data_IF_130137555135
#
_entry.id   IF_130137555135
#
_cell.length_a   1.000
_cell.length_b   1.000
_cell.length_c   1.000
_cell.angle_alpha   90.00
_cell.angle_beta   90.00
_cell.angle_gamma   90.00
#
_symmetry.space_group_name_H-M   'P 1'
#
loop_
_entity.id
_entity.type
_entity.pdbx_description
1 polymer ?
#
# COMPACT_ATOMS: atom_id res chain seq x y z
N UNK A 1 55.00 28.00 5.37
CA UNK A 1 53.81 28.07 5.74
C UNK A 1 53.80 26.08 5.32
N UNK A 2 53.37 25.68 6.71
CA UNK A 2 53.37 24.15 7.22
C UNK A 2 52.02 23.78 7.20
N UNK A 3 51.20 23.10 6.63
CA UNK A 3 50.21 22.17 6.62
C UNK A 3 49.55 21.84 7.82
N UNK A 4 48.86 22.54 8.63
CA UNK A 4 47.79 21.67 9.51
C UNK A 4 47.02 20.68 9.10
N UNK A 5 47.15 19.69 8.42
CA UNK A 5 45.79 18.65 8.48
C UNK A 5 45.69 17.85 10.00
N UNK A 6 44.27 18.33 10.58
CA UNK A 6 43.80 17.87 11.83
C UNK A 6 43.92 16.25 11.45
N UNK A 7 44.67 15.27 12.12
CA UNK A 7 44.73 13.95 12.47
C UNK A 7 43.08 13.37 13.10
N UNK A 8 42.50 12.38 12.11
CA UNK A 8 41.50 12.15 12.25
C UNK A 8 40.93 11.39 13.31
N UNK A 9 39.77 11.15 14.14
CA UNK A 9 39.93 11.05 15.48
C UNK A 9 39.26 9.40 15.46
N UNK A 10 40.16 8.51 16.14
CA UNK A 10 40.23 6.98 16.29
C UNK A 10 38.95 6.60 17.04
N UNK A 11 38.15 6.57 16.36
CA UNK A 11 37.06 6.65 16.48
C UNK A 11 36.66 4.53 16.69
N UNK A 12 36.70 3.83 17.12
CA UNK A 12 36.17 2.33 16.79
C UNK A 12 34.58 1.93 17.42
N UNK A 13 33.85 2.45 15.97
CA UNK A 13 32.28 2.87 15.93
C UNK A 13 31.69 1.02 16.12
N UNK A 14 32.55 0.31 16.54
CA UNK A 14 32.04 -1.16 16.71
C UNK A 14 31.77 -1.33 18.20
N UNK A 15 32.77 -0.76 19.04
CA UNK A 15 33.06 -0.98 20.84
C UNK A 15 31.03 0.28 20.71
N UNK A 16 30.98 1.19 20.14
CA UNK A 16 29.86 2.21 20.69
C UNK A 16 28.91 1.31 20.68
N UNK A 17 28.85 0.11 19.09
CA UNK A 17 27.48 -0.42 18.98
C UNK A 17 27.24 -1.66 19.57
N UNK A 18 28.37 -2.38 20.48
CA UNK A 18 27.99 -3.16 21.55
C UNK A 18 27.75 -2.82 22.84
N UNK A 19 28.31 -1.40 22.88
CA UNK A 19 28.19 -0.97 24.66
C UNK A 19 26.00 -0.46 24.34
N UNK A 20 25.70 0.11 23.53
CA UNK A 20 24.44 -0.05 23.06
C UNK A 20 23.47 -0.88 23.33
N UNK A 21 23.28 -2.11 22.89
CA UNK A 21 23.01 -3.33 22.95
C UNK A 21 23.11 -3.91 23.77
N UNK A 22 23.73 -3.81 24.95
CA UNK A 22 23.67 -4.29 26.22
C UNK A 22 23.01 -3.67 27.34
N UNK A 23 22.77 -2.21 27.10
CA UNK A 23 22.11 -1.56 27.52
C UNK A 23 20.34 -1.68 27.35
N UNK A 24 19.85 -2.58 26.04
CA UNK A 24 18.58 -2.60 25.85
C UNK A 24 18.22 -3.73 26.48
N UNK A 25 19.25 -4.49 26.38
CA UNK A 25 18.54 -5.85 27.08
C UNK A 25 18.44 -5.85 28.74
N UNK A 26 19.17 -4.94 29.33
CA UNK A 26 18.27 -4.90 30.85
C UNK A 26 17.28 -4.36 31.15
N UNK A 27 17.08 -3.81 30.34
CA UNK A 27 15.59 -2.84 30.36
C UNK A 27 14.13 -3.78 29.98
N UNK A 28 14.48 -5.18 29.68
CA UNK A 28 13.12 -5.90 29.01
C UNK A 28 12.96 -6.60 29.74
N UNK A 29 14.26 -6.65 31.18
CA UNK A 29 13.68 -8.07 32.12
C UNK A 29 13.05 -7.47 33.29
N UNK A 30 11.72 -6.35 33.64
CA UNK A 30 11.26 -5.82 34.89
C UNK A 30 9.69 -5.62 35.03
N UNK A 31 9.29 -6.00 33.44
CA UNK A 31 8.06 -5.71 33.40
C UNK A 31 6.91 -7.25 32.87
N UNK A 32 6.78 -7.57 33.90
CA UNK A 32 6.08 -9.23 34.58
C UNK A 32 5.64 -8.78 35.49
N UNK A 33 4.47 -8.16 35.92
CA UNK A 33 3.91 -8.11 36.84
C UNK A 33 2.45 -7.23 36.95
N UNK A 34 1.32 -7.86 36.61
CA UNK A 34 0.29 -7.52 37.56
C UNK A 34 -1.25 -7.93 36.53
N UNK A 35 -2.31 -8.35 37.56
CA UNK A 35 -3.11 -9.12 36.73
C UNK A 35 -4.67 -8.29 36.44
N UNK A 36 -5.41 -8.31 36.36
CA UNK A 36 -7.04 -8.51 36.36
C UNK A 36 -7.74 -8.84 35.47
N UNK A 37 -8.44 -10.15 36.30
CA UNK A 37 -10.00 -10.62 35.49
C UNK A 37 -10.96 -9.58 35.92
N UNK A 38 -11.58 -9.71 34.72
CA UNK A 38 -13.40 -8.84 34.81
C UNK A 38 -14.62 -9.63 34.12
N UNK A 39 -15.38 -9.56 35.27
CA UNK A 39 -16.07 -10.88 35.74
C UNK A 39 -17.09 -9.64 34.55
N UNK A 40 -18.03 -10.67 33.34
CA UNK A 40 -19.27 -9.84 32.49
C UNK A 40 -20.30 -10.37 33.07
N UNK A 41 -20.96 -9.46 33.37
CA UNK A 41 -22.27 -9.72 33.87
C UNK A 41 -23.67 -9.00 32.66
N UNK A 42 -24.13 -10.41 32.74
CA UNK A 42 -24.76 -10.14 31.42
C UNK A 42 -26.37 -9.49 31.89
N UNK A 43 -26.77 -8.09 30.98
CA UNK A 43 -27.75 -7.59 31.45
C UNK A 43 -29.10 -7.82 30.38
N UNK A 44 -30.31 -8.56 30.81
CA UNK A 44 -31.20 -8.96 30.33
C UNK A 44 -31.97 -7.41 29.95
N UNK A 45 -32.34 -6.79 29.06
CA UNK A 45 -33.51 -5.67 29.04
C UNK A 45 -34.37 -6.70 28.07
N UNK A 46 -35.60 -6.27 28.83
CA UNK A 46 -37.03 -7.04 28.53
C UNK A 46 -37.94 -5.75 27.05
N UNK A 47 -38.44 -6.75 26.18
CA UNK A 47 -38.95 -5.97 25.33
C UNK A 47 -40.26 -5.71 25.49
N UNK A 48 -40.52 -4.22 25.31
CA UNK A 48 -41.50 -3.73 25.36
C UNK A 48 -42.44 -3.53 24.20
N UNK A 49 -43.10 -3.93 24.09
CA UNK A 49 -44.44 -4.20 22.89
C UNK A 49 -45.23 -2.98 23.30
N UNK A 50 -45.34 -2.00 22.46
CA UNK A 50 -46.43 -1.10 22.30
C UNK A 50 -47.17 -1.25 20.61
N UNK A 51 -48.02 -1.82 21.02
CA UNK A 51 -49.30 -1.72 19.61
C UNK A 51 -50.34 0.00 19.75
N UNK A 52 -50.09 0.49 19.17
CA UNK A 52 -50.95 1.64 18.84
C UNK A 52 -51.78 1.65 17.28
N UNK A 53 -52.53 0.93 17.52
CA UNK A 53 -53.83 1.24 16.29
C UNK A 53 -53.67 2.84 15.83
N UNK A 54 -54.02 2.99 14.63
CA UNK A 54 -54.03 4.50 14.28
C UNK A 54 -54.58 4.73 12.66
N UNK A 55 -55.65 5.26 12.33
CA UNK A 55 -56.67 5.37 11.78
C UNK A 55 -56.26 5.49 10.21
N UNK A 56 -57.13 4.46 9.38
CA UNK A 56 -56.89 4.11 7.98
C UNK A 56 -57.09 5.48 7.51
N UNK A 57 -56.15 6.20 6.86
CA UNK A 57 -56.54 6.94 5.52
C UNK A 57 -57.03 6.45 4.29
N UNK A 58 -57.87 7.17 3.40
CA UNK A 58 -58.51 7.19 2.33
C UNK A 58 -57.36 6.77 1.38
N UNK A 59 -57.80 6.10 0.30
CA UNK A 59 -57.18 5.86 -0.80
C UNK A 59 -57.31 6.69 -1.83
N UNK A 60 -55.93 7.33 -1.80
CA UNK A 60 -55.33 8.23 -2.94
C UNK A 60 -54.31 7.23 -3.75
N UNK A 61 -54.19 7.50 -5.08
CA UNK A 61 -53.53 6.63 -5.74
C UNK A 61 -52.09 7.48 -6.08
N UNK A 62 -51.58 7.47 -4.43
CA UNK A 62 -50.18 8.30 -4.64
C UNK A 62 -48.67 7.07 -5.40
N UNK A 63 -48.51 7.33 -6.30
CA UNK A 63 -47.36 6.80 -6.89
C UNK A 63 -46.22 6.31 -5.53
N UNK A 64 -46.40 5.54 -5.09
CA UNK A 64 -45.22 5.48 -3.78
C UNK A 64 -44.28 5.05 -4.27
N UNK A 65 -43.26 6.63 -4.19
CA UNK A 65 -41.56 6.27 -4.91
C UNK A 65 -41.10 4.93 -4.27
N UNK A 66 -40.95 3.72 -5.16
CA UNK A 66 -40.45 2.22 -5.00
C UNK A 66 -39.21 2.84 -4.28
N UNK A 67 -39.33 3.08 -2.77
CA UNK A 67 -38.46 2.80 -1.96
C UNK A 67 -37.56 1.54 -2.08
N UNK A 68 -37.01 1.23 -2.97
CA UNK A 68 -35.94 -0.20 -3.11
C UNK A 68 -34.71 0.47 -2.30
N UNK A 69 -33.79 -0.51 -1.56
CA UNK A 69 -32.73 -0.25 -0.92
C UNK A 69 -31.70 0.22 -1.64
N UNK A 70 -31.50 1.62 -1.20
CA UNK A 70 -30.78 2.22 -2.02
C UNK A 70 -29.49 2.20 -1.86
N UNK A 71 -28.89 1.21 -2.53
CA UNK A 71 -27.50 0.90 -2.64
C UNK A 71 -26.88 2.07 -2.36
N UNK A 72 -25.84 1.83 -1.38
CA UNK A 72 -24.45 2.67 -0.96
C UNK A 72 -24.41 3.27 -1.69
N UNK A 73 -23.57 4.82 -2.16
CA UNK A 73 -22.97 5.08 -3.42
C UNK A 73 -21.25 4.56 -3.09
N UNK A 74 -20.92 3.95 -4.51
CA UNK A 74 -19.57 3.78 -4.09
C UNK A 74 -18.94 5.18 -3.36
N UNK A 75 -18.22 4.39 -2.64
CA UNK A 75 -16.75 5.63 -2.08
C UNK A 75 -15.85 5.79 -3.23
N UNK A 76 -15.25 7.01 -3.47
CA UNK A 76 -14.77 6.94 -4.58
C UNK A 76 -13.57 8.13 -4.60
N UNK A 77 -12.52 7.70 -4.91
CA UNK A 77 -11.33 9.21 -4.64
C UNK A 77 -11.99 9.60 -5.65
N UNK A 78 -11.58 11.14 -4.61
CA UNK A 78 -12.03 12.35 -5.84
C UNK A 78 -11.05 12.77 -6.54
N UNK A 79 -11.10 13.31 -7.89
CA UNK A 79 -10.27 13.22 -8.79
C UNK A 79 -9.16 14.02 -8.62
N UNK A 80 -7.96 13.28 -9.29
CA UNK A 80 -6.85 13.28 -8.70
C UNK A 80 -5.81 14.67 -9.60
N UNK A 81 -6.10 16.10 -8.88
CA UNK A 81 -6.04 17.03 -9.20
C UNK A 81 -4.34 17.34 -9.54
N UNK A 82 -3.83 18.05 -10.99
CA UNK A 82 -2.51 17.99 -11.20
C UNK A 82 -1.46 18.49 -10.06
N UNK A 83 -2.45 19.02 -8.70
CA UNK A 83 -1.40 19.60 -7.99
C UNK A 83 -0.99 18.65 -7.16
N UNK A 84 0.43 18.83 -6.65
CA UNK A 84 1.04 18.59 -6.08
C UNK A 84 0.56 18.39 -4.73
N UNK A 85 0.78 17.33 -3.61
CA UNK A 85 0.39 16.96 -2.48
C UNK A 85 0.04 18.57 -1.51
N UNK A 86 0.91 19.20 -1.31
CA UNK A 86 1.57 20.32 -1.34
C UNK A 86 0.36 21.37 -0.83
N UNK A 87 -0.55 21.39 -2.40
CA UNK A 87 -1.57 22.04 -2.84
C UNK A 87 -2.75 21.76 -3.14
N UNK A 88 -2.94 20.39 -2.21
CA UNK A 88 -3.95 19.62 -2.53
C UNK A 88 -4.57 19.48 -0.79
N UNK A 89 -5.87 19.76 -1.04
CA UNK A 89 -6.57 20.47 0.42
C UNK A 89 -7.57 19.28 1.24
N UNK A 90 -7.40 18.98 2.47
CA UNK A 90 -7.91 18.23 3.02
C UNK A 90 -9.73 18.51 2.73
N UNK A 91 -10.65 17.93 2.88
CA UNK A 91 -12.11 18.07 2.86
C UNK A 91 -12.71 18.01 3.54
N UNK A 92 -14.27 18.44 3.46
CA UNK A 92 -15.55 18.33 4.47
C UNK A 92 -15.64 18.67 5.73
N UNK A 93 -14.54 19.18 6.42
CA UNK A 93 -14.38 19.71 8.05
C UNK A 93 -13.43 18.76 8.62
N UNK A 94 -13.94 19.28 10.43
CA UNK A 94 -13.16 18.19 10.86
C UNK A 94 -13.24 16.73 10.73
N UNK A 95 -12.47 15.97 11.35
CA UNK A 95 -12.32 14.52 11.55
C UNK A 95 -12.55 13.89 12.78
N UNK A 96 -14.05 13.30 13.04
CA UNK A 96 -14.64 12.84 14.03
C UNK A 96 -14.39 11.29 13.84
N UNK A 97 -14.70 11.02 15.50
CA UNK A 97 -14.69 9.72 15.47
C UNK A 97 -15.99 9.09 14.99
N UNK A 98 -16.19 7.67 14.69
CA UNK A 98 -17.34 7.07 14.22
C UNK A 98 -16.84 7.15 12.31
N UNK A 99 -16.48 7.64 11.46
CA UNK A 99 -16.46 6.72 10.10
C UNK A 99 -16.39 5.68 9.79
N UNK A 100 -17.43 5.14 8.93
CA UNK A 100 -17.48 3.44 9.07
C UNK A 100 -16.46 2.79 7.58
N UNK A 101 -16.10 3.32 6.97
CA UNK A 101 -15.14 3.40 5.41
C UNK A 101 -13.82 3.91 5.43
N UNK A 102 -13.07 3.51 5.30
CA UNK A 102 -11.68 4.38 4.56
C UNK A 102 -11.08 4.29 3.44
N UNK A 103 -11.09 4.94 2.22
CA UNK A 103 -10.70 4.89 1.24
C UNK A 103 -9.10 5.47 1.31
N UNK A 104 -8.26 4.44 0.66
CA UNK A 104 -6.82 5.04 0.00
C UNK A 104 -6.67 5.73 -1.46
N UNK A 105 -6.58 6.94 -1.29
CA UNK A 105 -6.67 7.63 -2.75
C UNK A 105 -5.00 8.12 -2.90
N UNK A 106 -4.72 7.90 -4.48
CA UNK A 106 -3.47 8.48 -4.77
C UNK A 106 -3.11 10.10 -4.44
N UNK A 107 -1.98 10.93 -4.72
CA UNK A 107 -2.00 12.33 -4.52
C UNK A 107 -0.64 12.14 -5.32
N UNK A 108 -0.83 13.24 -6.26
CA UNK A 108 0.10 13.46 -7.26
C UNK A 108 1.45 14.12 -6.02
N UNK A 109 2.58 13.15 -6.14
CA UNK A 109 3.53 13.68 -4.82
C UNK A 109 5.13 13.89 -5.88
N UNK A 110 6.07 13.64 -5.28
CA UNK A 110 7.18 14.37 -5.72
C UNK A 110 8.45 13.06 -6.57
N UNK A 111 7.95 12.06 -6.08
CA UNK A 111 8.47 10.46 -6.43
C UNK A 111 7.70 9.26 -6.76
N UNK A 112 6.46 9.79 -7.94
CA UNK A 112 5.60 8.73 -8.59
C UNK A 112 4.60 8.57 -7.58
N UNK A 113 3.17 7.83 -8.28
CA UNK A 113 2.56 7.73 -8.25
C UNK A 113 2.19 6.03 -7.70
N UNK A 114 1.01 5.69 -6.91
CA UNK A 114 1.04 4.65 -6.49
C UNK A 114 -0.45 4.36 -7.02
N UNK A 115 -0.93 2.95 -7.95
CA UNK A 115 -2.42 2.38 -7.63
C UNK A 115 -2.80 1.78 -6.40
N UNK A 116 -3.73 3.03 -6.29
CA UNK A 116 -4.69 2.46 -4.94
C UNK A 116 -5.79 1.67 -5.10
N UNK A 117 -5.47 0.78 -3.84
CA UNK A 117 -6.72 -0.34 -3.67
C UNK A 117 -8.12 -0.06 -4.13
N UNK A 118 -8.85 -0.94 -4.39
CA UNK A 118 -9.96 -0.80 -4.68
C UNK A 118 -10.81 -0.36 -3.79
N UNK A 119 -10.84 -1.38 -2.72
CA UNK A 119 -11.54 -1.89 -1.97
C UNK A 119 -11.17 -0.59 -0.59
N UNK A 120 -11.70 -0.30 0.50
CA UNK A 120 -11.96 0.67 1.60
C UNK A 120 -11.69 -0.34 2.75
N UNK A 121 -10.70 0.22 3.55
CA UNK A 121 -10.63 -0.47 4.75
C UNK A 121 -12.15 -0.16 5.61
N UNK A 122 -13.08 -0.91 6.26
CA UNK A 122 -14.00 -0.81 7.29
C UNK A 122 -14.19 -0.97 8.91
N UNK A 123 -15.07 -0.80 9.47
CA UNK A 123 -15.36 -1.01 10.64
C UNK A 123 -14.15 -1.22 11.53
N UNK A 124 -13.74 -2.33 12.26
CA UNK A 124 -12.49 -2.06 12.90
C UNK A 124 -11.56 -1.75 12.61
N UNK A 125 -11.29 -1.84 11.39
CA UNK A 125 -10.15 -1.36 10.91
C UNK A 125 -9.63 -0.07 11.15
N UNK A 126 -11.24 0.60 10.38
CA UNK A 126 -10.94 2.37 10.72
C UNK A 126 -11.14 2.82 12.19
N UNK A 127 -11.33 1.96 13.09
CA UNK A 127 -11.16 2.50 14.62
C UNK A 127 -9.76 2.36 14.96
N UNK A 128 -8.96 1.73 14.36
CA UNK A 128 -7.55 1.37 14.79
C UNK A 128 -6.77 2.31 14.04
N UNK A 129 -7.28 3.07 12.70
CA UNK A 129 -6.86 3.98 12.06
C UNK A 129 -7.24 5.76 12.99
N UNK A 130 -8.23 5.53 13.43
CA UNK A 130 -8.55 6.71 14.07
C UNK A 130 -7.54 7.01 15.15
N UNK A 131 -7.55 5.55 16.28
CA UNK A 131 -6.30 5.44 17.52
C UNK A 131 -5.61 5.83 17.33
N UNK A 132 -5.00 6.07 15.95
CA UNK A 132 -3.77 6.32 15.45
C UNK A 132 -3.44 7.28 15.03
N UNK A 133 -4.46 8.23 14.60
CA UNK A 133 -4.38 9.61 14.16
C UNK A 133 -4.42 10.48 15.00
N UNK A 134 -5.58 9.80 16.20
CA UNK A 134 -5.36 10.53 17.72
C UNK A 134 -4.11 10.81 18.21
N UNK A 135 -3.22 9.89 18.78
CA UNK A 135 -1.88 10.03 19.05
C UNK A 135 -0.88 10.57 18.15
N UNK A 136 -1.16 11.40 16.88
CA UNK A 136 -0.10 12.28 16.71
C UNK A 136 0.40 13.26 17.25
N UNK A 137 1.82 13.55 16.69
CA UNK A 137 1.94 15.03 17.73
C UNK A 137 1.67 15.89 16.63
N UNK A 138 1.28 16.94 16.65
CA UNK A 138 1.38 18.34 16.25
C UNK A 138 2.61 18.70 15.32
N UNK A 139 2.92 19.17 13.89
CA UNK A 139 3.97 19.56 13.03
C UNK A 139 4.29 20.61 14.30
N UNK A 140 6.07 20.78 14.09
CA UNK A 140 6.63 21.74 14.39
C UNK A 140 6.51 23.34 13.59
N UNK A 141 6.51 24.27 13.95
CA UNK A 141 6.45 25.37 12.97
C UNK A 141 7.67 25.35 11.97
N UNK A 142 8.14 25.38 10.85
CA UNK A 142 8.84 25.74 10.31
C UNK A 142 10.10 24.48 10.58
N UNK A 143 9.74 23.59 10.34
CA UNK A 143 10.11 22.09 10.36
C UNK A 143 11.58 22.09 9.35
N UNK A 144 12.60 21.83 9.79
CA UNK A 144 14.21 21.17 8.85
C UNK A 144 13.83 19.71 8.31
N UNK A 145 13.15 20.04 6.93
CA UNK A 145 12.80 18.34 6.20
C UNK A 145 14.10 18.15 5.22
N UNK A 146 13.94 16.58 5.06
CA UNK A 146 14.82 16.24 4.32
C UNK A 146 14.14 16.60 2.93
N UNK A 147 15.13 15.89 1.94
CA UNK A 147 14.65 16.04 1.23
C UNK A 147 14.58 14.33 0.44
N UNK A 148 14.04 13.62 1.09
CA UNK A 148 13.69 11.87 1.00
C UNK A 148 12.27 12.12 0.35
N UNK A 149 12.93 11.28 -0.79
CA UNK A 149 11.83 10.51 -1.51
C UNK A 149 10.61 9.94 -0.91
N UNK A 150 9.66 9.65 -1.72
CA UNK A 150 8.21 9.17 -0.95
C UNK A 150 6.81 9.41 -1.58
N UNK A 151 5.96 9.00 -1.74
CA UNK A 151 4.59 8.96 -1.98
C UNK A 151 3.92 10.09 -1.07
N UNK A 152 2.47 10.71 -1.82
CA UNK A 152 1.57 11.77 -1.25
C UNK A 152 0.84 10.19 -1.37
N UNK A 153 -0.59 10.75 -0.32
CA UNK A 153 -1.84 10.12 -0.15
C UNK A 153 -3.01 10.70 0.31
N UNK A 154 -4.15 10.35 0.06
CA UNK A 154 -5.22 10.92 0.67
C UNK A 154 -6.16 9.88 1.27
N UNK A 155 -6.44 9.74 2.54
CA UNK A 155 -7.60 8.93 3.10
C UNK A 155 -8.74 9.07 3.21
N UNK A 156 -9.65 9.23 2.37
CA UNK A 156 -11.22 9.58 2.08
C UNK A 156 -11.93 8.83 3.31
N UNK A 157 -12.62 9.14 4.16
CA UNK A 157 -13.58 8.75 5.40
C UNK A 157 -15.27 9.12 5.19
N UNK A 158 -15.35 8.07 5.04
CA UNK A 158 -16.95 7.81 4.89
C UNK A 158 -18.04 7.89 6.33
N UNK A 159 -18.61 8.25 6.82
CA UNK A 159 -19.45 8.38 7.57
C UNK A 159 -20.93 7.88 7.95
N UNK A 160 -21.86 7.27 9.03
CA UNK A 160 -22.77 6.75 8.41
C UNK A 160 -23.94 7.79 7.71
N UNK A 161 -24.22 8.72 7.47
CA UNK A 161 -24.65 10.19 7.57
C UNK A 161 -24.56 10.39 5.76
N UNK A 162 -23.52 9.11 5.21
CA UNK A 162 -22.82 8.82 3.86
C UNK A 162 -21.76 10.53 3.72
N UNK A 163 -21.73 11.52 4.73
CA UNK A 163 -20.51 12.48 5.13
C UNK A 163 -19.46 12.07 4.35
N UNK A 164 -18.51 12.61 3.81
CA UNK A 164 -17.08 12.66 3.71
C UNK A 164 -16.37 13.74 4.32
N UNK A 165 -14.85 13.43 5.17
CA UNK A 165 -14.34 14.01 5.11
C UNK A 165 -12.76 13.42 4.68
N UNK A 166 -12.00 14.42 4.40
CA UNK A 166 -10.43 13.71 4.06
C UNK A 166 -8.98 14.25 4.55
N UNK A 167 -8.12 13.59 5.10
CA UNK A 167 -6.88 13.72 5.38
C UNK A 167 -5.55 13.65 4.44
N UNK A 168 -4.85 13.94 4.42
CA UNK A 168 -3.77 13.87 3.08
C UNK A 168 -2.48 13.71 4.24
N UNK A 169 -1.61 12.89 3.32
CA UNK A 169 -0.18 12.17 4.49
C UNK A 169 0.84 12.66 3.02
N UNK A 170 2.25 12.70 3.40
CA UNK A 170 2.97 12.88 3.02
C UNK A 170 4.28 11.87 3.70
N UNK A 171 4.65 10.97 2.49
CA UNK A 171 5.30 9.83 3.28
C UNK A 171 7.29 10.03 2.91
N UNK A 172 7.11 11.43 2.82
CA UNK A 172 8.47 12.04 2.44
C UNK A 172 9.01 13.80 3.46
N UNK A 173 10.16 14.11 3.33
CA UNK A 173 10.05 15.24 3.98
C UNK A 173 9.97 15.45 5.56
N UNK A 174 8.88 16.24 5.50
CA UNK A 174 8.76 16.19 7.23
C UNK A 174 7.60 15.32 7.77
N UNK A 175 7.17 13.92 6.69
CA UNK A 175 6.09 13.19 7.22
C UNK A 175 4.59 13.95 7.16
N UNK A 176 4.57 15.54 7.12
CA UNK A 176 3.04 15.53 7.37
C UNK A 176 1.86 15.51 6.79
N UNK A 177 0.61 15.21 7.85
CA UNK A 177 -0.44 14.81 7.61
C UNK A 177 -1.13 16.41 8.15
N UNK A 178 -1.81 16.56 6.96
CA UNK A 178 -2.49 17.76 7.23
C UNK A 178 -4.24 17.20 7.36
N UNK A 179 -5.08 18.26 7.89
CA UNK A 179 -6.48 17.60 8.33
C UNK A 179 -6.74 19.20 8.23
N UNK A 180 -8.53 19.24 7.83
CA UNK A 180 -8.71 20.90 8.35
C UNK A 180 -8.40 21.59 9.66
N UNK A 181 -8.28 20.70 10.36
CA UNK A 181 -8.06 21.15 12.06
C UNK A 181 -6.33 21.46 12.36
N UNK A 182 -5.60 20.89 11.44
CA UNK A 182 -4.17 21.51 11.85
C UNK A 182 -3.44 20.59 10.59
N UNK A 183 -2.00 20.52 11.08
CA UNK A 183 -1.39 19.22 10.65
C UNK A 183 -0.50 18.85 11.59
N UNK A 184 0.11 17.64 11.09
CA UNK A 184 0.44 16.30 12.20
C UNK A 184 1.72 16.01 11.87
N UNK A 185 2.69 15.21 12.02
CA UNK A 185 4.04 14.81 11.92
C UNK A 185 3.47 13.26 11.69
N UNK A 186 4.62 12.36 11.04
CA UNK A 186 4.44 11.03 11.69
C UNK A 186 3.71 10.24 10.40
N UNK A 187 2.88 10.93 9.38
CA UNK A 187 2.02 10.73 8.34
C UNK A 187 1.94 8.90 8.07
N UNK A 188 3.58 9.02 7.96
CA UNK A 188 3.89 7.58 7.47
C UNK A 188 3.59 6.63 8.25
N UNK A 189 3.37 6.50 9.40
CA UNK A 189 2.49 5.90 10.72
C UNK A 189 1.27 5.80 10.24
N UNK A 190 0.63 6.33 9.67
CA UNK A 190 -0.61 6.44 9.29
C UNK A 190 -1.20 5.29 8.35
N UNK A 191 -0.11 5.65 7.30
CA UNK A 191 -0.21 4.81 5.83
C UNK A 191 0.28 3.45 6.41
N UNK A 192 1.15 3.12 7.42
CA UNK A 192 1.53 1.45 7.69
C UNK A 192 0.23 1.47 8.49
N UNK A 193 -0.33 1.97 8.85
CA UNK A 193 -1.51 1.43 9.72
C UNK A 193 -2.62 1.30 8.64
N UNK A 194 -2.68 1.87 8.06
CA UNK A 194 -4.16 1.77 7.08
C UNK A 194 -3.48 0.39 5.92
N UNK A 195 -2.41 0.45 5.78
CA UNK A 195 -1.94 -0.92 4.94
C UNK A 195 -2.02 -2.33 5.56
N UNK A 196 -1.83 -1.89 6.61
CA UNK A 196 -1.25 -3.60 7.74
C UNK A 196 -3.35 -4.09 8.13
N UNK A 197 -4.10 -2.94 8.34
CA UNK A 197 -5.49 -2.88 8.61
C UNK A 197 -6.21 -3.80 7.40
N UNK A 198 -5.73 -2.99 6.01
CA UNK A 198 -6.45 -3.48 4.89
C UNK A 198 -5.98 -4.83 4.38
N UNK A 199 -4.48 -5.45 5.05
CA UNK A 199 -4.03 -7.09 4.63
C UNK A 199 -4.88 -7.35 5.80
N UNK A 200 -5.04 -7.23 6.58
CA UNK A 200 -5.62 -8.21 7.51
C UNK A 200 -7.13 -8.28 6.82
N UNK A 201 -7.60 -7.21 6.55
CA UNK A 201 -9.36 -7.04 6.48
C UNK A 201 -9.70 -8.71 5.12
N UNK A 202 -8.44 -8.35 4.36
CA UNK A 202 -8.03 -9.10 3.22
C UNK A 202 -8.22 -10.79 3.44
N UNK A 203 -6.95 -10.76 4.56
CA UNK A 203 -6.57 -12.00 5.19
C UNK A 203 -8.34 -12.78 5.47
N UNK A 204 -9.19 -11.92 5.83
CA UNK A 204 -10.72 -12.84 6.47
C UNK A 204 -11.99 -12.51 5.19
N UNK A 205 -11.68 -12.14 4.31
CA UNK A 205 -12.48 -11.93 3.26
C UNK A 205 -12.41 -12.29 1.60
N UNK A 206 -12.90 -12.62 0.62
CA UNK A 206 -13.38 -13.18 -0.67
C UNK A 206 -13.02 -11.95 -1.31
N UNK A 207 -12.43 -11.87 -2.27
CA UNK A 207 -12.29 -10.58 -3.31
C UNK A 207 -13.35 -10.50 -4.07
N UNK A 208 -14.14 -9.17 -4.93
CA UNK A 208 -14.68 -9.09 -5.36
C UNK A 208 -14.63 -10.28 -7.05
N UNK A 209 -16.17 -10.88 -7.68
CA UNK A 209 -16.33 -11.37 -8.38
C UNK A 209 -15.27 -11.06 -9.90
N UNK A 210 -15.51 -9.37 -9.83
CA UNK A 210 -15.62 -8.97 -11.03
C UNK A 210 -14.39 -7.59 -10.39
N UNK A 211 -13.12 -7.83 -10.43
CA UNK A 211 -11.93 -7.28 -11.02
C UNK A 211 -11.79 -6.85 -12.49
N UNK A 212 -12.03 -5.62 -12.76
CA UNK A 212 -11.07 -5.61 -14.13
C UNK A 212 -9.66 -5.48 -14.32
N UNK A 213 -9.46 -6.26 -14.40
CA UNK A 213 -7.41 -6.62 -14.84
C UNK A 213 -7.14 -5.86 -16.03
N UNK A 214 -6.00 -4.72 -15.70
CA UNK A 214 -5.27 -4.05 -17.20
C UNK A 214 -4.01 -4.24 -17.18
N UNK A 215 -3.27 -4.74 -17.99
CA UNK A 215 -1.81 -4.44 -17.24
C UNK A 215 -1.00 -3.79 -18.60
N UNK A 216 -0.38 -3.19 -18.36
CA UNK A 216 0.51 -2.19 -19.06
C UNK A 216 1.54 -1.66 -18.94
N UNK A 217 2.37 -1.59 -19.39
CA UNK A 217 4.10 -1.45 -19.11
C UNK A 217 3.94 -0.33 -18.49
N UNK A 218 3.31 0.83 -18.96
CA UNK A 218 3.42 1.72 -18.47
C UNK A 218 3.11 2.13 -16.81
N UNK A 219 2.20 1.35 -16.12
CA UNK A 219 1.99 1.21 -14.90
C UNK A 219 2.62 0.40 -14.05
N UNK A 220 3.60 0.36 -14.75
CA UNK A 220 5.09 -0.52 -13.32
C UNK A 220 5.52 0.75 -12.79
N UNK A 221 5.60 1.80 -12.51
CA UNK A 221 5.56 2.76 -11.53
C UNK A 221 4.52 2.81 -10.48
N UNK A 222 3.30 2.24 -11.03
CA UNK A 222 2.44 2.41 -9.80
C UNK A 222 1.98 1.17 -9.75
N UNK A 223 2.61 0.85 -8.45
CA UNK A 223 2.37 -0.72 -7.70
C UNK A 223 1.54 -0.11 -6.30
N UNK A 224 0.20 -1.44 -6.19
CA UNK A 224 -0.34 -1.01 -5.03
C UNK A 224 0.48 -1.63 -4.03
N UNK A 225 0.02 -0.25 -2.91
CA UNK A 225 1.13 -0.48 -1.49
C UNK A 225 0.12 -1.80 -0.96
N UNK A 226 -0.90 -2.13 -0.84
CA UNK A 226 -1.38 -3.42 -0.50
C UNK A 226 -1.04 -5.11 -1.11
N UNK A 227 -0.84 -4.94 -2.74
CA UNK A 227 -0.83 -5.70 -3.20
C UNK A 227 0.28 -6.83 -3.32
N UNK A 228 -0.31 -7.96 -3.13
CA UNK A 228 1.55 -9.39 -2.88
C UNK A 228 1.17 -9.73 -4.25
N UNK A 229 2.49 -10.69 -4.67
CA UNK A 229 2.61 -10.98 -5.72
C UNK A 229 2.18 -12.54 -5.29
N UNK A 230 1.42 -12.64 -4.20
CA UNK A 230 0.89 -14.23 -3.81
C UNK A 230 -0.31 -14.38 -3.45
N UNK A 231 -1.23 -12.84 -3.98
CA UNK A 231 -2.72 -12.35 -3.78
C UNK A 231 -3.30 -12.84 -5.10
N UNK A 232 -3.22 -14.29 -5.37
CA UNK A 232 -3.51 -15.04 -6.44
C UNK A 232 -3.73 -14.16 -8.13
N UNK A 233 -2.02 -14.17 -8.49
CA UNK A 233 -2.34 -13.45 -9.71
C UNK A 233 -3.27 -13.97 -11.18
N UNK A 234 -4.07 -12.96 -11.44
CA UNK A 234 -4.98 -13.32 -12.49
C UNK A 234 -4.60 -12.53 -14.05
N UNK A 235 -4.04 -11.67 -14.25
CA UNK A 235 -3.23 -11.35 -15.47
C UNK A 235 -1.80 -11.04 -15.60
N UNK A 236 -0.97 -11.06 -16.19
CA UNK A 236 0.15 -10.62 -16.14
C UNK A 236 0.64 -10.14 -17.87
N UNK A 237 1.79 -9.60 -17.88
CA UNK A 237 2.91 -8.86 -19.05
C UNK A 237 4.05 -8.94 -18.74
N UNK A 238 4.78 -9.23 -19.55
CA UNK A 238 6.34 -8.86 -19.51
C UNK A 238 6.37 -7.81 -20.41
N UNK A 239 7.26 -7.20 -19.46
CA UNK A 239 7.54 -5.78 -20.10
C UNK A 239 8.86 -5.60 -19.99
N UNK A 240 9.62 -4.75 -21.28
CA UNK A 240 10.81 -5.08 -21.80
C UNK A 240 11.77 -3.89 -21.99
N UNK A 241 12.26 -3.10 -21.88
CA UNK A 241 13.02 -2.01 -21.80
C UNK A 241 13.99 -2.31 -22.25
N UNK A 242 14.29 -1.19 -23.42
CA UNK A 242 15.68 -1.44 -23.94
C UNK A 242 16.04 0.24 -23.64
N UNK A 243 17.49 0.55 -22.58
CA UNK A 243 17.70 1.58 -22.25
C UNK A 243 18.98 1.80 -23.28
N UNK A 244 18.55 2.12 -24.78
CA UNK A 244 19.91 2.65 -25.58
C UNK A 244 20.33 4.27 -25.31
N UNK A 245 21.49 4.61 -25.43
CA UNK A 245 21.66 5.87 -25.32
C UNK A 245 20.84 6.92 -26.27
N UNK A 246 20.58 6.38 -27.31
CA UNK A 246 19.53 7.08 -28.61
C UNK A 246 18.11 6.50 -28.17
N UNK A 247 17.63 5.57 -27.87
CA UNK A 247 16.18 5.23 -28.18
C UNK A 247 15.98 4.59 -26.91
N UNK A 248 14.64 5.12 -26.18
CA UNK A 248 13.67 3.88 -25.37
C UNK A 248 12.78 3.68 -26.03
N UNK A 249 12.81 2.21 -25.95
CA UNK A 249 11.92 0.87 -26.26
C UNK A 249 11.49 0.32 -25.10
N UNK A 250 10.07 0.46 -24.69
CA UNK A 250 9.30 -0.42 -24.29
C UNK A 250 8.46 -1.46 -24.94
N UNK A 251 8.22 -2.55 -25.25
CA UNK A 251 7.21 -3.76 -25.19
C UNK A 251 7.06 -4.18 -24.63
N UNK A 252 5.67 -4.61 -24.72
CA UNK A 252 4.78 -5.99 -24.03
C UNK A 252 4.49 -6.68 -24.61
N UNK A 253 4.21 -7.91 -23.48
CA UNK A 253 4.39 -9.67 -24.30
C UNK A 253 3.24 -9.84 -23.17
N UNK A 254 2.58 -10.06 -23.57
CA UNK A 254 1.31 -10.90 -22.62
C UNK A 254 1.77 -12.01 -22.17
N UNK A 255 1.40 -12.73 -20.68
CA UNK A 255 2.22 -13.74 -20.61
C UNK A 255 1.09 -14.77 -20.88
N UNK A 256 1.64 -15.93 -21.57
CA UNK A 256 0.10 -16.96 -21.41
C UNK A 256 -0.45 -17.74 -19.98
N UNK A 257 -1.55 -17.68 -20.02
CA UNK A 257 -2.66 -17.97 -18.84
C UNK A 257 -1.69 -19.18 -18.05
N UNK A 258 -1.61 -20.49 -19.03
CA UNK A 258 -1.03 -21.62 -18.30
C UNK A 258 0.31 -21.45 -17.69
N UNK A 259 1.57 -20.28 -18.68
CA UNK A 259 2.62 -20.44 -17.95
C UNK A 259 2.59 -19.69 -16.47
N UNK A 260 1.56 -17.94 -16.89
CA UNK A 260 1.20 -17.87 -15.48
C UNK A 260 0.62 -18.79 -14.20
N UNK A 261 -0.07 -19.67 -14.78
CA UNK A 261 -0.05 -20.67 -13.33
C UNK A 261 1.26 -21.51 -12.83
N UNK A 262 1.94 -21.81 -13.61
CA UNK A 262 3.51 -22.58 -13.39
C UNK A 262 3.86 -21.41 -12.73
N UNK A 263 4.03 -19.88 -13.07
CA UNK A 263 4.69 -19.09 -12.34
C UNK A 263 4.32 -18.65 -10.96
N UNK A 264 3.37 -18.79 -10.41
CA UNK A 264 2.65 -18.35 -9.54
C UNK A 264 2.36 -19.87 -8.33
N UNK A 265 2.69 -20.90 -8.92
CA UNK A 265 3.18 -22.12 -8.67
C UNK A 265 4.59 -22.37 -7.91
N UNK A 266 5.46 -21.92 -9.07
CA UNK A 266 6.97 -21.58 -8.72
C UNK A 266 6.92 -20.32 -7.68
N UNK A 267 6.48 -19.48 -7.70
CA UNK A 267 6.87 -18.55 -6.90
C UNK A 267 6.51 -18.38 -5.27
N UNK A 268 5.38 -19.56 -5.27
CA UNK A 268 4.63 -19.94 -3.57
C UNK A 268 6.01 -21.60 -3.47
N UNK A 269 6.41 -22.17 -4.09
CA UNK A 269 7.01 -23.12 -4.09
C UNK A 269 8.75 -22.82 -3.86
N UNK A 270 8.93 -21.95 -4.39
CA UNK A 270 10.48 -21.47 -4.15
C UNK A 270 10.33 -19.72 -3.77
N UNK A 271 10.44 -19.37 -2.34
CA UNK A 271 10.54 -18.26 -2.04
C UNK A 271 11.96 -17.88 -2.45
N UNK A 272 12.23 -16.96 -2.95
CA UNK A 272 13.98 -16.62 -2.57
C UNK A 272 13.91 -16.12 -1.48
N UNK A 273 15.54 -15.97 -0.49
CA UNK A 273 15.86 -15.52 0.46
C UNK A 273 16.21 -14.05 0.25
N UNK A 274 15.87 -13.56 0.95
CA UNK A 274 16.32 -11.88 1.02
C UNK A 274 17.95 -11.73 1.30
N UNK A 275 18.34 -11.98 1.77
CA UNK A 275 20.06 -12.27 2.06
C UNK A 275 20.67 -13.10 0.64
N UNK A 276 20.27 -13.26 -0.39
CA UNK A 276 21.26 -13.54 -1.10
C UNK A 276 21.55 -12.44 -1.94
N UNK A 277 22.83 -11.77 -1.84
CA UNK A 277 23.54 -10.53 -2.98
C UNK A 277 23.92 -10.75 -3.75
N UNK A 278 22.62 -10.63 -4.84
CA UNK A 278 23.21 -11.14 -6.12
C UNK A 278 23.95 -10.41 -6.65
N UNK A 279 25.49 -10.42 -6.93
CA UNK A 279 26.38 -9.83 -7.46
C UNK A 279 26.57 -10.07 -9.19
N UNK A 280 25.12 -9.33 -9.50
CA UNK A 280 24.92 -8.99 -10.99
C UNK A 280 26.80 -8.30 -11.55
N UNK A 281 27.31 -8.69 -12.53
CA UNK A 281 28.30 -8.03 -12.91
C UNK A 281 27.82 -6.82 -13.97
N UNK A 282 27.39 -5.55 -13.11
CA UNK A 282 27.16 -4.40 -14.16
C UNK A 282 27.59 -3.82 -14.87
N UNK A 283 29.27 -4.20 -15.27
CA UNK A 283 30.21 -3.74 -16.42
C UNK A 283 29.14 -4.68 -18.19
N UNK A 284 28.58 -5.89 -18.02
CA UNK A 284 28.00 -6.60 -18.57
C UNK A 284 26.76 -5.93 -18.36
N UNK A 285 26.29 -5.62 -17.79
CA UNK A 285 24.42 -5.69 -17.40
C UNK A 285 23.92 -6.09 -18.66
N UNK A 286 22.57 -6.65 -18.86
CA UNK A 286 22.13 -6.38 -19.57
C UNK A 286 21.33 -5.26 -20.42
N UNK A 287 21.36 -5.12 -21.95
CA UNK A 287 20.97 -4.50 -22.66
C UNK A 287 19.66 -3.83 -22.46
N UNK A 288 18.75 -4.62 -21.63
CA UNK A 288 17.33 -4.85 -21.91
C UNK A 288 17.12 -4.50 -19.86
N UNK A 289 15.69 -3.83 -19.49
CA UNK A 289 15.58 -3.77 -18.34
C UNK A 289 14.16 -4.95 -18.17
N UNK A 290 13.90 -6.11 -18.11
CA UNK A 290 12.94 -6.64 -17.46
C UNK A 290 11.90 -6.60 -16.27
N UNK A 291 10.34 -6.54 -16.84
CA UNK A 291 9.79 -6.27 -15.34
C UNK A 291 8.26 -7.15 -16.00
N UNK A 292 8.00 -8.35 -14.95
CA UNK A 292 7.05 -8.79 -14.83
C UNK A 292 5.82 -8.09 -14.11
N UNK A 293 4.87 -7.02 -14.97
CA UNK A 293 3.71 -6.41 -14.31
C UNK A 293 2.50 -7.42 -14.50
N UNK A 294 1.66 -7.50 -13.08
CA UNK A 294 0.24 -7.96 -13.07
C UNK A 294 -0.76 -7.97 -11.88
N UNK A 295 -1.47 -8.64 -12.30
CA UNK A 295 -2.89 -8.08 -11.36
C UNK A 295 -3.19 -9.15 -10.40
N UNK A 296 -3.61 -8.73 -9.33
CA UNK A 296 -3.80 -9.75 -8.51
C UNK A 296 -5.18 -10.21 -8.32
N UNK A 297 -5.98 -10.99 -7.77
CA UNK A 297 -7.16 -11.03 -7.56
C UNK A 297 -8.13 -10.00 -6.93
N UNK A 298 -7.36 -9.15 -6.37
CA UNK A 298 -8.10 -8.22 -5.07
C UNK A 298 -7.82 -6.66 -6.79
N UNK A 299 -7.40 -6.70 -7.98
CA UNK A 299 -7.27 -5.46 -8.45
C UNK A 299 -5.81 -4.65 -8.41
N UNK A 300 -5.24 -5.37 -7.48
CA UNK A 300 -3.73 -4.67 -7.23
C UNK A 300 -2.84 -5.15 -8.28
N UNK A 301 -2.04 -3.75 -8.95
CA UNK A 301 -0.89 -4.35 -9.71
C UNK A 301 0.32 -4.32 -8.75
N UNK A 302 0.98 -5.31 -9.42
CA UNK A 302 2.49 -6.12 -9.02
C UNK A 302 3.76 -5.83 -9.86
N UNK A 303 4.70 -5.65 -9.30
CA UNK A 303 5.73 -5.59 -10.46
C UNK A 303 7.13 -6.36 -9.70
N UNK A 304 7.52 -6.91 -10.55
CA UNK A 304 8.90 -8.51 -10.76
C UNK A 304 9.44 -7.67 -11.36
N UNK A 305 10.61 -6.99 -10.47
CA UNK A 305 11.74 -6.47 -11.38
C UNK A 305 13.34 -7.48 -11.81
N UNK A 306 13.29 -7.82 -12.39
CA UNK A 306 14.70 -8.50 -13.33
C UNK A 306 16.02 -7.68 -12.71
N UNK A 307 16.75 -8.40 -11.87
CA UNK A 307 18.04 -7.98 -11.41
C UNK A 307 19.03 -8.09 -12.71
N UNK A 308 19.49 -9.50 -12.89
CA UNK A 308 20.06 -10.23 -13.56
C UNK A 308 19.50 -11.26 -14.48
N UNK A 309 19.54 -12.00 -14.91
CA UNK A 309 19.47 -13.84 -15.91
C UNK A 309 18.21 -14.12 -15.14
N UNK A 310 17.03 -13.23 -15.33
CA UNK A 310 15.68 -13.61 -14.54
C UNK A 310 15.79 -13.37 -13.23
N UNK A 311 16.48 -13.42 -12.44
CA UNK A 311 16.26 -13.00 -11.39
C UNK A 311 15.52 -11.86 -10.87
N UNK A 312 14.66 -12.14 -10.47
CA UNK A 312 13.72 -11.11 -9.74
C UNK A 312 13.51 -10.44 -8.70
N UNK A 313 13.65 -8.77 -8.62
CA UNK A 313 13.21 -8.66 -6.78
C UNK A 313 11.64 -8.70 -6.62
N UNK A 314 11.16 -9.31 -5.76
CA UNK A 314 9.57 -9.15 -5.40
C UNK A 314 9.25 -7.84 -4.18
N UNK A 315 8.81 -6.86 -4.32
CA UNK A 315 8.72 -5.81 -3.95
C UNK A 315 7.34 -5.79 -2.76
N UNK A 316 7.33 -5.85 -1.45
CA UNK A 316 6.14 -5.92 -0.83
C UNK A 316 6.15 -4.78 0.13
N UNK A 317 5.04 -3.52 -0.17
CA UNK A 317 5.35 -2.15 0.63
C UNK A 317 5.02 -2.74 1.96
N UNK A 318 6.18 -1.99 3.22
CA UNK A 318 6.55 -2.19 4.45
C UNK A 318 6.61 -3.62 4.82
N UNK A 319 7.53 -4.08 4.11
CA UNK A 319 8.70 -5.28 4.19
C UNK A 319 10.07 -4.64 4.16
N UNK A 320 10.43 -4.88 5.19
CA UNK A 320 12.00 -3.98 5.49
C UNK A 320 12.92 -4.23 4.66
N UNK A 321 12.67 -5.38 3.87
CA UNK A 321 13.66 -5.96 2.45
C UNK A 321 12.70 -6.33 1.89
N UNK A 322 13.54 -6.32 0.18
CA UNK A 322 12.70 -7.08 -0.72
C UNK A 322 13.12 -8.06 -0.78
N UNK A 323 12.04 -9.49 -0.83
CA UNK A 323 13.10 -11.06 -1.62
C UNK A 323 13.29 -10.34 -2.77
N UNK A 324 14.00 -11.55 -3.48
CA UNK A 324 14.11 -12.39 -4.78
C UNK A 324 13.36 -13.30 -4.93
N UNK A 325 13.11 -13.81 -6.55
CA UNK A 325 12.71 -14.63 -6.57
C UNK A 325 13.53 -15.72 -7.95
N UNK A 326 13.71 -16.48 -7.80
CA UNK A 326 14.76 -17.41 -9.38
C UNK A 326 13.58 -17.98 -9.64
N UNK A 327 13.06 -17.76 -10.95
CA UNK A 327 11.88 -19.19 -11.64
C UNK A 327 13.09 -20.54 -11.37
N UNK A 328 12.44 -21.54 -11.65
CA UNK A 328 12.87 -22.34 -12.35
C UNK A 328 13.40 -22.68 -13.43
N UNK A 329 14.35 -23.28 -13.97
CA UNK A 329 14.94 -23.78 -15.00
C UNK A 329 13.96 -23.74 -16.40
N UNK A 330 12.90 -24.45 -16.19
CA UNK A 330 11.29 -24.96 -16.59
C UNK A 330 10.87 -23.44 -17.09
N UNK A 331 10.37 -22.59 -16.24
CA UNK A 331 9.83 -21.14 -16.44
C UNK A 331 11.10 -20.24 -16.95
N UNK A 332 12.38 -19.75 -16.53
CA UNK A 332 13.33 -19.37 -16.98
C UNK A 332 13.33 -19.42 -18.25
N UNK A 333 13.34 -20.84 -19.16
CA UNK A 333 13.45 -21.33 -20.61
C UNK A 333 12.28 -20.52 -21.41
N UNK A 334 10.71 -20.89 -20.47
CA UNK A 334 9.72 -20.02 -20.93
C UNK A 334 9.45 -18.40 -20.88
N UNK A 335 10.09 -18.09 -20.34
CA UNK A 335 10.26 -16.48 -19.79
C UNK A 335 11.59 -15.62 -20.93
N UNK A 336 12.12 -16.77 -21.43
CA UNK A 336 13.30 -16.77 -22.40
C UNK A 336 12.62 -16.91 -23.92
N UNK A 337 12.28 -18.00 -24.14
CA UNK A 337 10.81 -18.21 -25.20
C UNK A 337 10.17 -16.98 -25.59
N UNK A 338 9.42 -15.88 -24.77
CA UNK A 338 8.82 -15.02 -24.74
C UNK A 338 9.17 -13.55 -25.22
N UNK A 339 10.79 -13.51 -24.46
CA UNK A 339 11.49 -12.53 -24.74
C UNK A 339 12.10 -12.34 -26.54
N UNK A 340 12.44 -13.85 -27.11
CA UNK A 340 12.84 -14.08 -27.85
C UNK A 340 11.81 -13.30 -29.38
N UNK A 341 10.27 -14.26 -28.67
CA UNK A 341 9.22 -14.06 -29.77
C UNK A 341 8.92 -12.75 -30.06
N UNK A 342 9.59 -11.79 -29.03
CA UNK A 342 9.11 -10.30 -29.01
C UNK A 342 9.74 -9.37 -30.81
N UNK A 343 8.93 -9.37 -31.41
CA UNK A 343 9.20 -8.59 -32.59
C UNK A 343 10.47 -7.81 -32.83
N UNK A 344 11.82 -8.36 -33.40
CA UNK A 344 13.06 -7.63 -33.52
C UNK A 344 12.62 -6.25 -34.32
N UNK A 345 12.83 -4.98 -33.39
CA UNK A 345 12.61 -3.35 -34.16
C UNK A 345 13.05 -3.51 -35.37
N UNK A 346 12.12 -3.84 -36.39
CA UNK A 346 12.84 -3.34 -38.15
C UNK A 346 13.06 -1.76 -38.27
#
# INVERSE_FOLDING_TARGET
>A
MEDLVPEPPDTDFAAGARSLARRTKRRRGIALAAASAVAVTAVVVPMALWGGDSPRPTAGSANKPSSGPMTPAALECPPTSKDRAERAEPTGGPIELGAVRALLCPVYGNFGDFQAPQDALEQAGVAVLFEKLASLPEAQKNPICTSDGGIAYRIVLEYPDQSQRSFIGENYGCHQLRTTDGTFTKAKEVWDTYLRQLRKQRADTEPASSVTASTSCDQGRSESPVGQVRDGLVDAILCVRYDTTIERSTQQIAIPAALLEELKTDLDANPGNAKDEYTCDRRNGPDRYVTIIATTTWGDVVSLRALCDLVFTVYSYGENRPSSWQPTSANQQALEKLLTQAPSRS
#
